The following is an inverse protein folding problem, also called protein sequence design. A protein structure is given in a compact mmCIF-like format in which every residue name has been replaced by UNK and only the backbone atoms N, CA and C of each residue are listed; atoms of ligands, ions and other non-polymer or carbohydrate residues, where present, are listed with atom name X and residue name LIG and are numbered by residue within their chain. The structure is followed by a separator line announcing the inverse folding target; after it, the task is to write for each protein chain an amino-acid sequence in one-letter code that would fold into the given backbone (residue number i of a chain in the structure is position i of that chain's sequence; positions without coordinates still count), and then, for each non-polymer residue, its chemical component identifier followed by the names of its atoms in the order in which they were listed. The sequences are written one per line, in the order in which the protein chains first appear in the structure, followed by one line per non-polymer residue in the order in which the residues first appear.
data_IF_334810636552
#
_entry.id   IF_334810636552
#
_cell.length_a   1.000
_cell.length_b   1.000
_cell.length_c   1.000
_cell.angle_alpha   90.00
_cell.angle_beta   90.00
_cell.angle_gamma   90.00
#
_symmetry.space_group_name_H-M   'P 1'
#
loop_
_entity.id
_entity.type
_entity.pdbx_description
1 polymer ?
#
# COMPACT_ATOMS: atom_id res chain seq x y z
N UNK A 1 11.70 12.01 -11.40
CA UNK A 1 11.17 10.64 -11.04
C UNK A 1 11.84 11.10 -9.29
N UNK A 2 10.59 11.16 -8.29
CA UNK A 2 10.70 11.39 -7.10
C UNK A 2 10.83 10.08 -5.84
N UNK A 3 10.93 8.96 -6.59
CA UNK A 3 11.27 7.85 -6.04
C UNK A 3 12.39 7.03 -6.72
N UNK A 4 12.93 6.25 -5.73
CA UNK A 4 13.83 5.31 -6.22
C UNK A 4 14.01 4.12 -6.20
N UNK A 5 14.25 2.73 -6.96
CA UNK A 5 13.95 1.42 -6.46
C UNK A 5 14.74 1.26 -5.00
N UNK A 6 14.05 0.81 -4.00
CA UNK A 6 14.80 0.11 -2.99
C UNK A 6 14.94 -0.99 -3.26
N UNK A 7 14.09 -2.03 -3.70
CA UNK A 7 14.79 -3.36 -4.04
C UNK A 7 13.80 -4.33 -5.23
N UNK A 8 14.65 -5.21 -5.80
CA UNK A 8 13.56 -5.56 -6.97
C UNK A 8 13.20 -6.66 -5.79
N UNK A 9 12.06 -7.27 -7.07
CA UNK A 9 11.36 -8.48 -5.71
C UNK A 9 11.65 -9.92 -6.33
N UNK A 10 12.02 -10.11 -7.47
CA UNK A 10 12.35 -10.95 -8.67
C UNK A 10 13.16 -12.17 -7.72
N UNK A 11 13.78 -12.20 -6.75
CA UNK A 11 15.04 -13.17 -6.36
C UNK A 11 14.45 -13.22 -5.01
N UNK A 12 13.43 -12.15 -4.43
CA UNK A 12 13.77 -12.78 -3.13
C UNK A 12 12.17 -13.40 -2.69
N UNK A 13 12.92 -13.61 -1.49
CA UNK A 13 11.45 -14.68 -0.76
C UNK A 13 10.84 -13.63 0.01
N UNK A 14 9.64 -14.40 0.66
CA UNK A 14 8.59 -13.56 1.19
C UNK A 14 9.64 -12.98 2.73
N UNK A 15 10.32 -13.34 3.80
CA UNK A 15 11.01 -12.98 4.63
C UNK A 15 12.50 -11.95 4.51
N UNK A 16 12.69 -12.49 2.98
CA UNK A 16 13.72 -11.34 2.73
C UNK A 16 12.80 -10.07 2.65
N UNK A 17 11.67 -10.27 1.51
CA UNK A 17 10.65 -9.36 1.53
C UNK A 17 10.00 -8.37 2.51
N UNK A 18 10.00 -8.92 3.48
CA UNK A 18 9.29 -8.51 4.99
C UNK A 18 10.36 -7.62 5.63
N UNK A 19 11.64 -7.83 5.79
CA UNK A 19 12.94 -7.56 6.11
C UNK A 19 12.96 -5.93 5.20
N UNK A 20 13.36 -6.15 3.94
CA UNK A 20 12.66 -4.73 2.84
C UNK A 20 11.56 -3.85 3.35
N UNK A 21 10.35 -4.50 3.49
CA UNK A 21 8.88 -3.40 4.58
C UNK A 21 9.14 -3.45 5.48
N UNK A 22 10.27 -3.59 6.61
CA UNK A 22 10.85 -2.76 7.34
C UNK A 22 11.33 -1.89 7.80
N UNK A 23 12.28 -1.64 6.75
CA UNK A 23 13.14 -0.51 6.18
C UNK A 23 12.61 0.56 5.92
N UNK A 24 10.83 0.81 5.76
CA UNK A 24 10.37 2.35 6.18
C UNK A 24 8.65 2.17 6.53
N UNK A 25 8.02 2.81 6.14
CA UNK A 25 6.50 2.81 6.62
C UNK A 25 5.87 2.99 5.18
N UNK A 26 5.13 1.78 5.00
CA UNK A 26 4.34 1.26 4.10
C UNK A 26 3.18 1.70 3.63
N UNK A 27 1.87 1.55 2.84
CA UNK A 27 0.70 2.69 2.58
C UNK A 27 -0.06 1.71 3.78
N UNK A 28 0.18 0.58 3.82
CA UNK A 28 -0.66 -0.03 5.04
C UNK A 28 -0.54 0.16 6.40
N UNK A 29 0.43 0.67 6.91
CA UNK A 29 0.96 1.37 8.23
C UNK A 29 0.26 2.67 8.40
N UNK A 30 0.05 3.40 7.58
CA UNK A 30 -0.36 4.65 7.33
C UNK A 30 -1.93 4.59 8.35
N UNK A 31 -3.00 4.03 8.11
CA UNK A 31 -4.28 3.61 8.28
C UNK A 31 -3.91 3.38 10.07
N UNK A 32 -2.74 2.55 10.20
CA UNK A 32 -2.10 2.42 11.79
C UNK A 32 -2.09 3.87 12.79
N UNK A 33 -1.13 4.60 12.07
CA UNK A 33 -0.76 5.62 12.72
C UNK A 33 -2.25 6.70 12.74
N UNK A 34 -2.92 6.69 12.07
CA UNK A 34 -4.13 7.64 12.13
C UNK A 34 -5.20 6.91 12.77
N UNK A 35 -4.82 5.61 13.49
CA UNK A 35 -5.78 4.98 14.37
C UNK A 35 -7.28 4.55 13.74
N UNK A 36 -6.88 4.15 12.16
CA UNK A 36 -8.67 3.80 11.89
C UNK A 36 -8.10 2.62 10.84
N UNK A 37 -6.89 1.92 11.46
CA UNK A 37 -6.31 0.18 11.27
C UNK A 37 -7.14 -0.76 11.74
N UNK A 38 -8.50 -1.25 11.56
CA UNK A 38 -8.73 -2.10 12.78
C UNK A 38 -8.20 -3.54 12.83
N UNK A 39 -6.89 -3.79 12.21
CA UNK A 39 -6.28 -5.08 11.96
C UNK A 39 -5.10 -5.14 12.99
N UNK A 40 -4.32 -3.62 13.03
CA UNK A 40 -2.87 -3.59 13.72
C UNK A 40 -3.19 -2.60 14.71
N UNK A 41 -2.15 -2.12 15.38
CA UNK A 41 -1.99 -1.35 16.68
C UNK A 41 -0.51 -0.78 16.49
N UNK A 42 -0.31 0.40 16.88
CA UNK A 42 0.43 0.89 17.04
C UNK A 42 2.17 0.16 17.75
N UNK A 43 1.86 -0.25 18.65
CA UNK A 43 2.72 -1.15 19.26
C UNK A 43 3.37 -2.16 18.24
N UNK A 44 2.41 -2.88 17.58
CA UNK A 44 2.34 -3.73 16.56
C UNK A 44 3.68 -3.47 15.54
N UNK A 45 2.87 -1.96 15.17
CA UNK A 45 3.77 -1.52 14.21
C UNK A 45 5.19 -1.04 14.18
N UNK A 46 5.46 -1.01 15.58
CA UNK A 46 6.52 -0.89 16.45
C UNK A 46 7.53 -2.36 16.28
N UNK A 47 6.73 -3.03 16.55
CA UNK A 47 7.66 -4.20 16.66
C UNK A 47 8.32 -4.71 15.55
N UNK A 48 7.45 -4.76 14.00
CA UNK A 48 7.46 -4.68 13.12
C UNK A 48 8.71 -4.04 12.88
N UNK A 49 8.44 -2.90 12.65
CA UNK A 49 9.68 -1.73 11.93
C UNK A 49 10.93 -1.89 12.96
N UNK A 50 11.01 -1.97 14.12
CA UNK A 50 12.54 -2.35 14.85
C UNK A 50 12.71 -4.04 14.50
N UNK A 51 12.54 -4.92 13.70
CA UNK A 51 12.80 -6.38 13.32
C UNK A 51 12.74 -6.55 14.14
N UNK A 52 11.37 -6.97 15.86
CA UNK A 52 11.35 -8.04 16.55
C UNK A 52 10.18 -8.59 15.99
N UNK A 53 9.84 -8.93 15.12
CA UNK A 53 8.14 -9.91 14.39
C UNK A 53 9.24 -10.44 13.51
N UNK A 54 9.26 -12.23 14.00
CA UNK A 54 9.46 -13.42 13.13
C UNK A 54 8.15 -13.34 11.66
N UNK A 55 8.51 -13.25 10.48
CA UNK A 55 7.69 -12.78 9.35
C UNK A 55 7.11 -15.11 9.42
N UNK A 56 6.03 -14.73 9.65
CA UNK A 56 5.30 -15.99 9.45
C UNK A 56 4.91 -16.44 8.18
N UNK A 57 5.40 -17.13 7.36
CA UNK A 57 4.89 -16.74 5.74
C UNK A 57 3.66 -17.69 5.56
N UNK A 58 2.54 -17.38 5.78
CA UNK A 58 1.22 -18.17 5.36
C UNK A 58 1.30 -18.42 4.07
N UNK A 59 0.44 -19.38 3.86
CA UNK A 59 -0.26 -19.50 2.38
C UNK A 59 -1.45 -18.34 1.97
N UNK A 60 -1.96 -18.31 3.00
CA UNK A 60 -2.82 -16.71 2.99
C UNK A 60 -2.33 -15.78 2.03
N UNK A 61 -1.15 -15.66 2.30
CA UNK A 61 -0.40 -14.51 1.33
C UNK A 61 -0.16 -14.83 0.00
N UNK A 62 0.30 -16.16 -0.49
CA UNK A 62 0.06 -16.30 -1.91
C UNK A 62 -0.81 -16.27 -2.09
N UNK A 63 -1.75 -16.74 -1.51
CA UNK A 63 -3.33 -16.06 -2.38
C UNK A 63 -3.97 -15.30 -2.70
N UNK A 64 -3.49 -14.63 -1.86
CA UNK A 64 -3.78 -12.63 -1.74
C UNK A 64 -2.96 -12.32 -2.51
N UNK A 65 -1.75 -12.54 -3.23
CA UNK A 65 -1.09 -11.95 -4.28
C UNK A 65 -2.08 -12.70 -5.80
N UNK A 66 -2.29 -14.28 -5.67
CA UNK A 66 -3.12 -14.17 -7.16
C UNK A 66 -4.19 -13.59 -7.06
N UNK A 67 -5.28 -13.38 -6.02
CA UNK A 67 -6.79 -12.89 -6.10
C UNK A 67 -6.07 -11.09 -6.65
N UNK A 68 -4.96 -10.39 -6.41
CA UNK A 68 -4.55 -9.54 -6.79
C UNK A 68 -4.17 -9.12 -8.25
N UNK A 69 -4.01 -10.30 -8.87
CA UNK A 69 -3.41 -10.16 -10.05
C UNK A 69 -4.82 -10.76 -11.09
N UNK A 70 -5.84 -11.31 -10.61
CA UNK A 70 -6.68 -11.51 -10.86
C UNK A 70 -7.57 -10.02 -11.14
N UNK A 71 -7.70 -9.29 -10.21
CA UNK A 71 -8.29 -8.28 -10.16
C UNK A 71 -8.16 -7.07 -11.18
N UNK A 72 -6.34 -7.21 -11.15
CA UNK A 72 -5.77 -6.03 -12.17
C UNK A 72 -6.19 -6.77 -13.78
N UNK A 73 -5.94 -8.11 -13.67
CA UNK A 73 -6.68 -8.81 -15.14
C UNK A 73 -7.46 -8.15 -15.53
N UNK A 74 -8.70 -8.14 -14.67
CA UNK A 74 -10.68 -8.09 -14.90
C UNK A 74 -10.56 -6.24 -14.81
N UNK A 75 -9.76 -5.34 -14.43
CA UNK A 75 -9.27 -3.49 -14.36
C UNK A 75 -9.14 -3.65 -15.92
N UNK A 76 -8.23 -4.42 -16.76
CA UNK A 76 -7.62 -3.69 -17.85
C UNK A 76 -8.98 -4.18 -18.78
N UNK A 77 -9.63 -4.81 -18.29
CA UNK A 77 -11.21 -4.90 -19.13
C UNK A 77 -11.89 -2.98 -19.77
N UNK A 78 -11.57 -2.21 -18.64
CA UNK A 78 -11.68 -0.79 -19.18
C UNK A 78 -10.92 -0.02 -19.64
N UNK A 79 -9.98 -1.06 -20.30
CA UNK A 79 -9.04 0.16 -21.25
C UNK A 79 -7.93 0.68 -20.72
N UNK A 80 -7.85 0.46 -19.36
CA UNK A 80 -6.25 1.37 -18.79
C UNK A 80 -5.12 0.47 -18.62
N UNK A 81 -4.56 0.36 -19.74
CA UNK A 81 -3.05 -0.19 -20.02
C UNK A 81 -2.38 -0.14 -17.93
N UNK A 82 -2.18 -1.52 -17.76
CA UNK A 82 -1.09 -1.60 -16.51
C UNK A 82 -0.16 -2.11 -16.70
N UNK A 83 1.06 -1.39 -15.58
CA UNK A 83 2.38 -1.99 -15.91
C UNK A 83 2.88 -2.41 -14.35
N UNK A 84 2.75 -3.69 -14.32
CA UNK A 84 3.93 -4.07 -13.20
C UNK A 84 4.98 -4.42 -11.96
N UNK A 85 5.13 -3.10 -11.21
CA UNK A 85 6.25 -2.83 -10.78
C UNK A 85 6.76 -3.98 -9.58
N UNK A 86 7.04 -4.49 -10.16
CA UNK A 86 7.58 -5.59 -9.30
C UNK A 86 9.17 -5.26 -8.38
N UNK A 87 8.82 -4.23 -7.35
CA UNK A 87 9.94 -3.63 -6.98
C UNK A 87 9.24 -2.72 -5.68
N UNK A 88 9.90 -2.68 -4.44
CA UNK A 88 9.57 -1.84 -3.24
C UNK A 88 9.93 -0.52 -3.96
N UNK A 89 9.42 0.24 -3.91
CA UNK A 89 9.99 2.43 -4.23
C UNK A 89 10.27 2.64 -2.59
N UNK A 90 10.98 3.83 -2.91
CA UNK A 90 11.14 4.66 -1.82
C UNK A 90 11.45 5.90 -2.50
N UNK A 91 10.72 6.74 -1.54
CA UNK A 91 10.35 8.66 -1.72
C UNK A 91 12.10 9.05 -1.59
N UNK A 92 12.71 9.78 -2.63
CA UNK A 92 13.71 10.14 -2.11
C UNK A 92 14.22 11.17 -1.34
N UNK A 93 12.94 11.76 -1.11
CA UNK A 93 13.04 13.52 -0.06
C UNK A 93 12.51 12.84 1.05
N UNK A 94 11.98 11.83 1.12
CA UNK A 94 11.56 11.04 2.35
C UNK A 94 12.24 9.71 2.22
N UNK A 95 13.10 9.27 2.85
CA UNK A 95 13.61 7.45 3.42
C UNK A 95 12.81 7.13 3.37
N UNK A 96 12.14 7.41 4.68
CA UNK A 96 11.20 6.65 5.25
C UNK A 96 9.72 6.05 5.30
N UNK A 97 9.77 7.03 3.53
CA UNK A 97 8.38 6.29 3.09
C UNK A 97 8.65 5.04 1.81
N UNK A 98 7.84 4.20 1.89
CA UNK A 98 8.13 3.02 0.99
C UNK A 98 6.92 2.75 0.55
N UNK A 99 6.75 2.25 -0.87
CA UNK A 99 5.71 1.82 -1.59
C UNK A 99 5.79 0.39 -1.92
N UNK A 100 5.11 -0.25 -1.93
CA UNK A 100 4.69 -1.69 -2.60
C UNK A 100 3.89 -1.83 -3.34
N UNK A 101 3.43 -0.84 -4.64
CA UNK A 101 2.54 -0.98 -4.89
C UNK A 101 2.20 -2.20 -6.48
N UNK A 102 0.62 -2.21 -6.11
CA UNK A 102 0.02 -3.02 -7.21
C UNK A 102 0.50 -3.40 -8.76
N UNK A 103 -0.18 -2.09 -9.05
CA UNK A 103 0.15 -1.63 -10.79
C UNK A 103 0.22 -0.19 -10.86
N UNK A 104 1.00 0.22 -12.26
CA UNK A 104 1.17 1.75 -12.71
C UNK A 104 0.31 1.78 -13.72
N UNK A 105 -0.29 2.92 -13.83
CA UNK A 105 -0.51 3.25 -14.89
C UNK A 105 -0.25 3.53 -16.28
N UNK A 106 -0.39 2.97 -17.59
CA UNK A 106 0.71 3.15 -18.72
C UNK A 106 0.71 4.76 -19.11
N UNK A 107 1.80 5.28 -19.28
CA UNK A 107 1.42 6.44 -19.92
C UNK A 107 0.70 7.61 -19.18
N UNK A 108 0.73 7.20 -17.52
CA UNK A 108 0.44 8.44 -16.59
C UNK A 108 0.99 8.09 -15.91
N UNK A 109 0.29 9.25 -14.51
CA UNK A 109 1.20 9.72 -13.48
C UNK A 109 0.51 9.23 -12.36
N UNK A 110 -0.18 7.65 -12.73
CA UNK A 110 -1.17 7.28 -11.97
C UNK A 110 -1.20 5.89 -11.57
N UNK A 111 -1.75 5.35 -10.14
CA UNK A 111 -1.47 3.67 -9.87
C UNK A 111 -2.64 3.40 -9.32
N UNK A 112 -2.91 1.86 -9.32
CA UNK A 112 -4.16 1.22 -9.16
C UNK A 112 -3.62 0.35 -8.14
N UNK A 113 -4.14 -0.15 -6.86
CA UNK A 113 -4.64 -0.52 -5.59
C UNK A 113 -5.37 -1.57 -5.90
N UNK A 114 -5.05 -3.38 -5.72
CA UNK A 114 -6.20 -3.93 -5.73
C UNK A 114 -6.67 -4.45 -4.15
N UNK A 115 -7.96 -4.73 -4.28
CA UNK A 115 -8.96 -5.03 -2.89
C UNK A 115 -9.86 -6.27 -3.17
N UNK A 116 -9.85 -7.11 -2.26
CA UNK A 116 -10.52 -7.95 -1.76
C UNK A 116 -11.39 -7.94 -0.39
N UNK A 117 -12.64 -8.22 -0.60
CA UNK A 117 -13.55 -8.23 0.78
C UNK A 117 -14.87 -8.52 0.53
N UNK A 118 -14.82 -8.90 1.68
CA UNK A 118 -16.97 -9.71 1.89
C UNK A 118 -17.60 -8.95 1.62
N UNK A 119 -19.28 -9.05 1.29
CA UNK A 119 -20.25 -8.27 0.40
C UNK A 119 -21.04 -7.48 2.19
N UNK A 120 -20.68 -8.63 3.22
CA UNK A 120 -20.91 -7.64 4.66
C UNK A 120 -20.16 -6.67 5.08
N UNK A 121 -18.51 -6.80 4.73
CA UNK A 121 -18.04 -6.09 4.95
C UNK A 121 -17.69 -4.90 4.03
N UNK A 122 -18.53 -5.10 2.73
CA UNK A 122 -18.75 -3.67 1.65
C UNK A 122 -19.85 -2.64 2.29
N UNK A 123 -20.58 -3.08 2.85
CA UNK A 123 -22.05 -2.56 3.34
C UNK A 123 -21.71 -1.75 4.34
N UNK A 124 -20.52 -2.34 5.19
CA UNK A 124 -20.26 -1.95 6.79
C UNK A 124 -19.07 -0.43 6.64
N UNK A 125 -18.71 0.03 5.47
CA UNK A 125 -17.14 -0.25 5.12
C UNK A 125 -16.61 1.44 5.97
N UNK A 126 -16.84 2.17 7.04
CA UNK A 126 -16.17 3.55 6.94
C UNK A 126 -14.94 3.67 7.52
N UNK A 127 -14.30 2.78 7.92
CA UNK A 127 -12.81 2.64 8.53
C UNK A 127 -12.33 1.90 7.54
N UNK A 128 -12.28 0.87 6.31
CA UNK A 128 -11.60 0.61 5.24
C UNK A 128 -11.38 1.39 4.24
N UNK A 129 -12.45 2.25 4.43
CA UNK A 129 -12.73 3.57 2.77
C UNK A 129 -11.60 4.64 3.60
N UNK A 130 -11.86 4.54 4.59
CA UNK A 130 -10.31 5.84 5.31
C UNK A 130 -9.25 5.05 5.44
N UNK A 131 -9.11 4.05 5.28
CA UNK A 131 -7.93 3.15 5.23
C UNK A 131 -7.08 3.31 3.78
N UNK A 132 -7.97 2.34 2.71
CA UNK A 132 -7.73 2.76 1.72
C UNK A 132 -7.29 3.73 0.79
N UNK A 133 -8.05 5.29 1.50
CA UNK A 133 -7.67 6.23 0.82
C UNK A 133 -6.83 7.37 1.78
N UNK A 134 -6.39 6.59 2.45
CA UNK A 134 -4.87 6.98 3.26
C UNK A 134 -3.58 6.09 2.71
N UNK A 135 -3.91 4.87 2.08
CA UNK A 135 -2.81 4.00 1.37
C UNK A 135 -2.23 4.47 0.13
N UNK A 136 -3.86 5.44 -0.36
CA UNK A 136 -3.67 5.79 -2.08
C UNK A 136 -2.80 6.97 -1.85
N UNK A 137 -2.69 7.90 -1.14
CA UNK A 137 -2.20 9.35 -0.81
C UNK A 137 -0.67 8.49 -0.24
N UNK A 138 -0.65 7.94 0.60
CA UNK A 138 0.93 7.50 0.71
C UNK A 138 1.51 7.25 -0.21
N UNK A 139 1.09 6.10 -1.23
CA UNK A 139 1.54 5.90 -2.41
C UNK A 139 1.74 7.11 -3.03
N UNK A 140 0.31 7.82 -3.50
CA UNK A 140 0.94 9.15 -4.41
C UNK A 140 1.97 9.98 -3.79
N UNK A 141 1.72 10.11 -1.93
CA UNK A 141 3.43 11.06 -1.61
C UNK A 141 4.61 10.36 -2.02
N UNK A 142 5.28 8.77 -1.91
CA UNK A 142 5.97 8.45 -2.53
C UNK A 142 6.46 8.17 -3.91
N UNK A 143 5.36 8.06 -4.81
CA UNK A 143 5.84 7.79 -6.20
C UNK A 143 5.67 9.73 -6.84
N UNK A 144 5.16 10.43 -6.51
CA UNK A 144 4.77 12.12 -7.26
C UNK A 144 3.54 11.26 -8.14
N UNK A 145 3.14 10.56 -7.94
CA UNK A 145 1.35 10.40 -8.45
C UNK A 145 0.36 11.28 -8.56
N UNK A 146 -0.30 11.20 -9.60
CA UNK A 146 -1.40 12.89 -9.59
C UNK A 146 -2.52 11.88 -8.71
N UNK A 147 -2.59 10.62 -9.06
CA UNK A 147 -4.55 10.11 -8.56
C UNK A 147 -3.82 8.60 -8.55
N UNK A 148 -4.80 8.02 -7.77
CA UNK A 148 -4.84 6.36 -7.79
C UNK A 148 -6.18 5.91 -7.86
N UNK A 149 -6.30 4.66 -9.04
CA UNK A 149 -7.40 4.09 -8.87
C UNK A 149 -7.48 3.04 -7.90
N UNK A 150 -8.51 2.34 -7.07
CA UNK A 150 -9.25 1.87 -6.18
C UNK A 150 -9.87 0.91 -7.16
N UNK A 151 -9.46 -0.60 -7.20
CA UNK A 151 -10.23 -1.48 -7.65
C UNK A 151 -10.64 -3.25 -6.77
N UNK A 152 -11.61 -3.21 -6.72
CA UNK A 152 -12.15 -4.21 -4.97
C UNK A 152 -12.97 -5.05 -6.25
N UNK A 153 -12.50 -6.40 -5.35
CA UNK A 153 -13.46 -7.82 -5.99
C UNK A 153 -14.27 -7.67 -4.36
N UNK A 154 -15.71 -8.25 -4.73
CA UNK A 154 -16.97 -7.99 -3.50
C UNK A 154 -17.56 -9.43 -3.66
N UNK A 155 -17.26 -9.93 -2.83
CA UNK A 155 -17.91 -11.13 -2.70
C UNK A 155 -17.40 -12.23 -3.61
N UNK A 156 -16.11 -12.24 -4.10
CA UNK A 156 -15.74 -13.17 -4.99
C UNK A 156 -16.18 -12.94 -6.43
N UNK A 157 -16.85 -11.85 -6.67
CA UNK A 157 -17.91 -12.06 -8.04
C UNK A 157 -17.84 -10.22 -8.80
N UNK A 158 -18.30 -9.73 -7.90
CA UNK A 158 -18.11 -8.35 -8.42
C UNK A 158 -16.94 -7.60 -8.26
N UNK A 159 -16.67 -6.63 -9.47
CA UNK A 159 -15.40 -5.69 -9.42
C UNK A 159 -16.01 -4.66 -9.27
N UNK A 160 -15.51 -3.90 -8.08
CA UNK A 160 -15.74 -2.56 -8.09
C UNK A 160 -14.61 -1.89 -8.40
N UNK A 161 -14.90 -0.22 -9.05
CA UNK A 161 -13.78 0.70 -9.07
C UNK A 161 -14.02 2.00 -9.26
N UNK A 162 -12.81 2.57 -8.54
CA UNK A 162 -13.35 4.31 -8.36
C UNK A 162 -11.79 4.80 -8.02
N UNK A 163 -11.75 6.10 -8.66
CA UNK A 163 -10.93 7.13 -8.62
C UNK A 163 -10.55 8.33 -7.18
N UNK A 164 -8.90 7.93 -6.92
CA UNK A 164 -8.56 8.97 -5.77
C UNK A 164 -7.81 10.27 -6.16
N UNK A 165 -8.39 11.07 -6.23
CA UNK A 165 -7.79 12.47 -6.41
C UNK A 165 -6.63 12.26 -5.25
N UNK A 166 -5.27 12.97 -5.72
CA UNK A 166 -4.07 13.61 -4.74
C UNK A 166 -4.87 14.53 -4.08
N UNK A 167 -4.30 14.47 -3.06
CA UNK A 167 -4.60 15.76 -1.88
C UNK A 167 -3.49 15.91 -1.02
N UNK A 168 -3.14 17.34 -1.75
CA UNK A 168 -1.61 18.00 -1.03
C UNK A 168 -1.57 18.06 0.37
N UNK A 169 -2.64 18.35 1.00
CA UNK A 169 -3.00 19.09 2.39
C UNK A 169 -3.37 17.90 3.33
N UNK A 170 -3.26 16.53 3.11
CA UNK A 170 -3.47 15.40 3.66
C UNK A 170 -2.23 14.63 3.02
N UNK A 171 -1.67 14.74 1.81
CA UNK A 171 -0.21 14.36 1.92
C UNK A 171 0.61 14.70 2.92
N UNK A 172 0.72 16.22 3.42
CA UNK A 172 1.94 16.91 4.09
C UNK A 172 1.36 16.31 5.51
N UNK A 173 0.11 15.96 5.90
CA UNK A 173 -0.31 15.54 7.29
C UNK A 173 0.44 14.07 7.61
N UNK A 174 0.37 13.33 6.66
CA UNK A 174 1.23 11.69 6.17
C UNK A 174 2.06 11.70 6.64
N UNK A 175 3.28 12.95 5.69
CA UNK A 175 4.34 12.59 5.67
C UNK A 175 5.11 13.32 7.09
N UNK A 176 4.43 14.18 7.57
CA UNK A 176 5.00 14.89 8.95
C UNK A 176 4.38 13.34 10.42
N UNK A 177 3.13 12.84 10.26
CA UNK A 177 2.78 11.91 10.97
C UNK A 177 3.74 10.51 11.03
N UNK A 178 4.65 10.29 10.12
CA UNK A 178 5.21 9.16 9.83
C UNK A 178 6.34 9.82 10.07
N UNK A 179 6.99 11.06 9.77
CA UNK A 179 8.07 11.40 10.23
C UNK A 179 8.99 11.22 11.42
N UNK A 180 7.46 11.83 12.44
CA UNK A 180 7.64 12.57 13.79
C UNK A 180 7.59 10.32 14.43
N UNK A 181 6.99 9.46 14.12
CA UNK A 181 6.52 8.04 14.60
C UNK A 181 7.98 7.38 13.76
N UNK A 182 8.75 7.28 12.59
CA UNK A 182 10.25 6.88 12.44
C UNK A 182 11.12 7.65 13.10
N UNK A 183 11.04 8.74 13.40
CA UNK A 183 12.56 8.85 13.92
C UNK A 183 12.49 9.19 16.03
N UNK A 184 10.94 9.03 16.09
CA UNK A 184 11.03 9.22 17.81
C UNK A 184 10.46 7.69 18.05
N UNK A 185 9.86 6.73 17.25
CA UNK A 185 9.68 5.41 18.16
C UNK A 185 10.44 4.34 17.05
N UNK A 186 10.80 4.28 16.21
CA UNK A 186 11.67 3.04 15.13
C UNK A 186 13.59 3.20 15.15
N UNK A 187 13.78 4.54 15.16
CA UNK A 187 15.21 4.71 15.23
C UNK A 187 15.97 5.20 16.02
N UNK A 188 14.63 5.05 17.38
CA UNK A 188 14.95 5.34 18.52
C UNK A 188 16.38 3.95 18.97
#
# INVERSE_FOLDING_TARGET
MDYRILVWKHDLDEAELAKWRSKGIGGTDVSTLFGVNPSKSKRKLIEEKTGHTQVIIHEKMKFRMRVKEFIAEEFKKTGIKLLRKNAILQNVKHPFMIANVDRMVVGKKEGLLCKATSNKDFTLQKDERSSIYLQCQHYMAVTNAKGWWVATLVGGIHLHYYYIDRDENLIKKIINKEKEFWYNEVMK
#
